data_IF_830584225578
#
_entry.id   IF_830584225578
#
_cell.length_a   1.000
_cell.length_b   1.000
_cell.length_c   1.000
_cell.angle_alpha   90.00
_cell.angle_beta   90.00
_cell.angle_gamma   90.00
#
_symmetry.space_group_name_H-M   'P 1'
#
loop_
_entity.id
_entity.type
_entity.pdbx_description
1 polymer ?
#
# COMPACT_ATOMS: atom_id res chain seq x y z
N UNK A 1 28.84 20.71 -4.98
CA UNK A 1 28.11 22.49 -4.34
C UNK A 1 26.73 21.51 -4.03
N UNK A 2 26.41 21.24 -2.70
CA UNK A 2 25.26 20.39 -2.17
C UNK A 2 24.17 21.72 -2.12
N UNK A 3 23.61 21.87 -2.95
CA UNK A 3 22.17 22.68 -3.05
C UNK A 3 20.95 21.79 -2.17
N UNK A 4 20.76 22.21 -0.96
CA UNK A 4 19.12 21.15 -0.82
C UNK A 4 18.02 22.19 -1.36
N UNK A 5 18.02 21.14 -2.28
CA UNK A 5 16.48 21.01 -2.99
C UNK A 5 15.28 21.07 -1.73
N UNK A 6 15.05 22.22 -1.18
CA UNK A 6 13.76 21.92 0.22
C UNK A 6 12.19 21.31 -0.51
N UNK A 7 11.99 20.66 -0.12
CA UNK A 7 10.79 20.01 -0.34
C UNK A 7 9.49 21.22 -0.49
N UNK A 8 8.71 20.72 -1.80
CA UNK A 8 7.54 22.26 -1.72
C UNK A 8 6.26 22.74 -0.22
N UNK A 9 6.80 23.53 -0.40
CA UNK A 9 5.95 24.44 0.94
C UNK A 9 4.45 24.41 1.34
N UNK A 10 3.66 23.86 -0.15
CA UNK A 10 2.53 23.71 -0.14
C UNK A 10 2.00 22.40 0.50
N UNK A 11 2.45 21.18 0.43
CA UNK A 11 1.82 20.50 1.53
C UNK A 11 2.23 20.39 3.00
N UNK A 12 3.32 21.16 3.34
CA UNK A 12 3.55 21.59 5.08
C UNK A 12 2.93 22.35 5.50
N UNK A 13 2.53 23.26 4.62
CA UNK A 13 1.92 24.34 5.47
C UNK A 13 0.54 23.78 5.61
N UNK A 14 -0.38 23.40 4.73
CA UNK A 14 -1.83 22.51 5.53
C UNK A 14 -1.84 21.31 6.41
N UNK A 15 -0.97 20.46 6.82
CA UNK A 15 -0.58 20.08 7.64
C UNK A 15 -0.21 20.34 9.19
N UNK A 16 0.45 21.74 8.86
CA UNK A 16 0.82 22.35 10.03
C UNK A 16 -0.05 23.03 10.22
N UNK A 17 -0.53 23.70 9.66
CA UNK A 17 -2.07 24.45 10.14
C UNK A 17 -2.98 23.59 10.53
N UNK A 18 -2.80 22.86 10.48
CA UNK A 18 -4.33 21.55 11.13
C UNK A 18 -3.27 20.96 12.57
N UNK A 19 -2.04 20.67 12.31
CA UNK A 19 -1.70 20.00 13.90
C UNK A 19 -1.59 21.18 14.96
N UNK A 20 -1.30 22.46 14.52
CA UNK A 20 -1.30 23.55 15.46
C UNK A 20 -2.85 23.99 15.55
N UNK A 21 -3.93 24.01 15.33
CA UNK A 21 -4.99 23.93 15.53
C UNK A 21 -5.19 23.15 16.12
N UNK A 22 -5.44 22.06 16.27
CA UNK A 22 -5.34 20.31 16.66
C UNK A 22 -5.29 20.87 18.03
N UNK A 23 -3.69 21.10 18.33
CA UNK A 23 -3.03 21.56 19.61
C UNK A 23 -3.44 22.48 20.55
N UNK A 24 -4.38 23.59 20.34
CA UNK A 24 -4.46 24.46 21.35
C UNK A 24 -6.26 24.63 21.75
N UNK A 25 -6.92 23.03 21.90
CA UNK A 25 -8.03 22.96 22.37
C UNK A 25 -8.25 21.69 23.41
N UNK A 26 -6.89 21.80 24.12
CA UNK A 26 -6.95 20.71 25.44
C UNK A 26 -6.38 21.95 26.28
N UNK A 27 -6.93 22.37 27.09
CA UNK A 27 -6.61 23.28 28.43
C UNK A 27 -7.61 23.32 29.52
N UNK A 28 -8.55 22.28 30.43
CA UNK A 28 -8.62 22.20 31.28
C UNK A 28 -7.85 21.36 32.49
N UNK A 29 -8.21 22.17 34.08
CA UNK A 29 -7.57 21.85 34.87
C UNK A 29 -7.81 20.44 35.77
N UNK A 30 -6.70 20.02 36.19
CA UNK A 30 -6.70 18.27 37.21
C UNK A 30 -7.18 19.06 38.37
N UNK A 31 -7.83 17.39 38.78
CA UNK A 31 -8.47 17.33 40.17
C UNK A 31 -7.38 16.32 41.13
N UNK A 32 -8.09 16.49 42.15
CA UNK A 32 -6.40 15.69 42.94
C UNK A 32 -6.19 14.29 43.59
N UNK A 33 -6.00 13.96 44.45
CA UNK A 33 -5.19 12.34 44.06
C UNK A 33 -5.95 12.35 45.66
N UNK A 34 -6.41 10.91 45.33
CA UNK A 34 -6.81 10.00 46.44
C UNK A 34 -6.50 8.52 46.16
N UNK A 35 -6.59 7.72 47.18
CA UNK A 35 -5.86 6.60 47.20
C UNK A 35 -6.52 5.24 47.75
N UNK A 36 -6.42 4.07 46.50
CA UNK A 36 -5.94 3.06 46.88
C UNK A 36 -6.19 1.63 46.21
N UNK A 37 -5.32 1.05 46.00
CA UNK A 37 -5.37 -0.97 45.73
C UNK A 37 -6.50 -1.62 45.12
N UNK A 38 -5.83 -2.31 44.47
CA UNK A 38 -6.41 -4.03 44.15
C UNK A 38 -7.06 -4.45 42.88
N UNK A 39 -6.29 -5.48 41.92
CA UNK A 39 -6.86 -6.56 41.78
C UNK A 39 -7.84 -6.35 40.00
N UNK A 40 -7.48 -6.77 39.27
CA UNK A 40 -7.22 -7.87 38.05
C UNK A 40 -7.26 -6.98 36.88
N UNK A 41 -5.73 -7.49 36.17
CA UNK A 41 -5.05 -7.58 35.01
C UNK A 41 -6.18 -7.65 33.89
N UNK A 42 -7.08 -7.27 33.17
CA UNK A 42 -7.86 -7.01 32.10
C UNK A 42 -7.25 -5.41 31.19
N UNK A 43 -6.28 -6.13 30.73
CA UNK A 43 -5.51 -4.88 29.57
C UNK A 43 -6.41 -4.40 28.93
N UNK A 44 -7.39 -4.02 29.18
CA UNK A 44 -8.44 -2.90 28.49
C UNK A 44 -7.02 -1.87 27.52
N UNK A 45 -7.40 -2.41 26.41
CA UNK A 45 -6.44 -1.53 25.55
C UNK A 45 -6.92 -0.16 24.77
N UNK A 46 -6.39 1.01 24.41
CA UNK A 46 -7.57 1.92 24.02
C UNK A 46 -7.61 1.83 22.38
N UNK A 47 -9.00 1.13 21.84
CA UNK A 47 -9.99 1.07 20.72
C UNK A 47 -9.46 2.33 20.16
N UNK A 48 -8.04 2.96 19.97
CA UNK A 48 -7.89 4.10 18.88
C UNK A 48 -8.14 3.53 17.35
N UNK A 49 -9.27 3.30 17.17
CA UNK A 49 -9.45 3.51 15.18
C UNK A 49 -9.18 4.87 15.27
N UNK A 50 -8.39 5.12 13.92
CA UNK A 50 -7.91 6.49 14.01
C UNK A 50 -9.31 6.90 13.14
N UNK A 51 -10.33 7.60 13.93
CA UNK A 51 -11.33 8.31 13.02
C UNK A 51 -10.81 9.41 13.10
N UNK A 52 -10.04 10.30 12.10
CA UNK A 52 -10.34 11.34 11.67
C UNK A 52 -12.13 12.16 12.49
N UNK A 53 -11.98 12.59 13.16
CA UNK A 53 -12.97 13.03 13.70
C UNK A 53 -12.77 14.81 12.90
N UNK A 54 -12.88 14.84 11.41
CA UNK A 54 -12.97 16.03 11.14
C UNK A 54 -14.60 16.05 10.79
N UNK A 55 -14.64 17.55 11.95
CA UNK A 55 -16.05 18.04 11.51
C UNK A 55 -16.45 18.29 10.66
N UNK A 56 -18.19 18.50 10.33
CA UNK A 56 -18.65 18.43 8.74
C UNK A 56 -18.28 20.39 8.74
N UNK A 57 -17.81 21.44 9.38
CA UNK A 57 -17.35 22.22 9.01
C UNK A 57 -16.17 22.51 8.24
N UNK A 58 -15.08 21.86 9.09
CA UNK A 58 -13.91 21.66 8.78
C UNK A 58 -13.65 20.60 7.38
N UNK A 59 -14.52 19.68 7.55
CA UNK A 59 -14.97 19.35 5.81
C UNK A 59 -15.18 19.72 4.82
N UNK A 60 -15.98 20.88 4.64
CA UNK A 60 -16.62 21.90 3.75
C UNK A 60 -15.70 22.75 3.74
N UNK A 61 -14.99 23.12 4.25
CA UNK A 61 -13.54 23.99 4.43
C UNK A 61 -12.73 23.32 3.49
N UNK A 62 -11.74 22.09 3.79
CA UNK A 62 -10.94 21.62 2.91
C UNK A 62 -11.84 20.86 1.40
N UNK A 63 -13.43 20.98 1.28
CA UNK A 63 -13.42 20.54 -0.14
C UNK A 63 -13.70 21.73 -0.60
N UNK A 64 -14.04 22.56 -0.35
CA UNK A 64 -14.21 24.40 -1.19
C UNK A 64 -12.37 24.59 -1.85
N UNK A 65 -11.58 24.34 -0.51
CA UNK A 65 -10.01 24.71 -0.33
C UNK A 65 -9.86 23.76 -1.94
N UNK A 66 -10.04 22.33 -1.83
CA UNK A 66 -9.41 21.69 -3.11
C UNK A 66 -10.50 21.95 -4.48
N UNK A 67 -11.69 22.15 -4.20
CA UNK A 67 -12.57 22.61 -5.56
C UNK A 67 -11.91 23.96 -6.02
N UNK A 68 -11.56 24.82 -5.34
CA UNK A 68 -10.63 26.05 -6.05
C UNK A 68 -9.29 25.58 -6.65
N UNK A 69 -8.80 24.84 -5.77
CA UNK A 69 -7.30 24.39 -6.56
C UNK A 69 -7.30 23.59 -7.42
N UNK A 70 -8.31 22.77 -7.63
CA UNK A 70 -8.78 22.15 -9.16
C UNK A 70 -9.03 23.17 -10.36
N UNK A 71 -9.68 24.06 -9.93
CA UNK A 71 -9.72 25.19 -10.65
C UNK A 71 -8.62 26.03 -11.05
N UNK A 72 -7.87 25.89 -10.42
CA UNK A 72 -6.20 26.50 -10.66
C UNK A 72 -5.37 25.96 -11.73
N UNK A 73 -5.46 25.49 -13.18
CA UNK A 73 -4.43 24.82 -13.50
C UNK A 73 -3.17 25.56 -13.88
N UNK A 74 -2.84 26.91 -13.52
CA UNK A 74 -1.56 27.08 -13.32
C UNK A 74 -0.95 26.82 -12.85
N UNK A 75 -1.06 26.74 -11.24
CA UNK A 75 -0.59 26.12 -9.85
C UNK A 75 -0.54 24.59 -10.31
N UNK A 76 -1.75 23.81 -10.68
CA UNK A 76 -1.70 22.60 -10.43
C UNK A 76 -0.03 22.41 -11.53
N UNK A 77 0.25 23.43 -12.98
CA UNK A 77 0.66 22.76 -13.92
C UNK A 77 2.30 23.50 -12.95
N UNK A 78 2.43 24.25 -12.31
CA UNK A 78 3.43 24.94 -11.39
C UNK A 78 4.05 23.64 -10.52
N UNK A 79 2.90 23.19 -9.61
CA UNK A 79 3.40 21.97 -9.00
C UNK A 79 4.08 20.94 -8.96
N UNK A 80 3.53 20.28 -10.38
CA UNK A 80 4.04 19.13 -11.26
C UNK A 80 5.53 19.25 -11.22
N UNK A 81 5.85 20.73 -12.45
CA UNK A 81 6.79 20.98 -12.55
C UNK A 81 7.87 20.45 -11.32
N UNK A 82 7.84 21.10 -10.14
CA UNK A 82 8.33 21.11 -9.03
C UNK A 82 8.78 19.85 -8.74
N UNK A 83 7.54 18.82 -9.06
CA UNK A 83 7.47 17.42 -8.79
C UNK A 83 8.52 16.83 -9.42
N UNK A 84 8.46 17.09 -10.66
CA UNK A 84 9.57 16.89 -11.82
C UNK A 84 11.26 17.08 -11.64
N UNK A 85 10.96 17.53 -11.16
CA UNK A 85 12.76 18.39 -10.43
C UNK A 85 12.95 17.59 -9.15
N UNK A 86 11.71 17.25 -7.93
CA UNK A 86 12.15 16.40 -7.09
C UNK A 86 13.38 15.66 -7.04
N UNK A 87 14.23 15.47 -6.35
CA UNK A 87 14.66 14.08 -6.44
C UNK A 87 15.26 13.76 -4.65
N UNK A 88 14.71 12.66 -3.96
CA UNK A 88 14.74 12.02 -2.88
C UNK A 88 16.09 12.22 -2.27
N UNK A 89 16.76 12.57 -1.08
CA UNK A 89 18.03 12.41 -0.55
C UNK A 89 18.70 11.45 -0.69
N UNK A 90 18.24 10.08 -0.62
CA UNK A 90 18.27 9.06 -0.16
C UNK A 90 17.72 8.35 -1.42
N UNK A 91 18.45 8.15 -2.71
CA UNK A 91 17.82 7.83 -4.25
C UNK A 91 18.67 6.35 -4.85
N UNK A 92 19.47 5.89 -3.94
CA UNK A 92 20.44 4.94 -4.35
C UNK A 92 19.97 3.42 -4.26
N UNK A 93 20.08 2.79 -5.66
CA UNK A 93 19.05 1.84 -6.35
C UNK A 93 20.44 1.13 -6.63
N UNK A 94 21.19 0.28 -5.68
CA UNK A 94 22.77 -0.10 -6.45
C UNK A 94 22.29 -1.84 -6.46
N UNK A 95 21.43 -1.97 -5.48
CA UNK A 95 21.38 -3.46 -4.91
C UNK A 95 20.53 -3.95 -6.19
N UNK A 96 19.41 -3.69 -6.71
CA UNK A 96 18.32 -3.41 -7.59
C UNK A 96 18.91 -3.46 -8.76
N UNK A 97 20.34 -2.17 -9.32
CA UNK A 97 20.92 -2.48 -10.00
C UNK A 97 22.12 -3.33 -10.57
N UNK A 98 22.73 -4.30 -9.90
CA UNK A 98 23.35 -5.53 -9.93
C UNK A 98 22.92 -6.51 -11.11
N UNK A 99 23.96 -6.57 -12.24
CA UNK A 99 23.56 -7.57 -13.31
C UNK A 99 22.98 -8.63 -12.95
N UNK A 100 23.06 -9.27 -11.82
CA UNK A 100 22.22 -10.88 -11.45
C UNK A 100 20.82 -10.49 -10.93
N UNK A 101 20.12 -9.22 -10.51
CA UNK A 101 18.76 -8.95 -10.60
C UNK A 101 18.33 -8.33 -11.76
N UNK A 102 19.04 -7.90 -12.77
CA UNK A 102 18.23 -7.26 -13.95
C UNK A 102 17.03 -8.45 -14.29
N UNK A 103 17.30 -9.16 -14.54
CA UNK A 103 16.17 -10.16 -15.35
C UNK A 103 15.17 -10.09 -13.99
N UNK A 104 15.33 -9.78 -12.89
CA UNK A 104 13.81 -9.77 -12.08
C UNK A 104 13.30 -8.33 -12.02
N UNK A 105 13.85 -7.21 -12.84
CA UNK A 105 13.22 -5.94 -13.12
C UNK A 105 12.10 -5.96 -14.36
N UNK A 106 11.44 -5.51 -14.20
CA UNK A 106 10.64 -5.43 -15.34
C UNK A 106 10.97 -3.98 -16.53
N UNK A 107 10.97 -3.01 -15.57
CA UNK A 107 11.42 -1.77 -16.04
C UNK A 107 12.22 -1.23 -15.30
N UNK A 108 13.00 0.08 -16.28
CA UNK A 108 14.01 0.50 -15.57
C UNK A 108 14.22 1.70 -13.86
N UNK A 109 12.33 1.47 -13.53
CA UNK A 109 11.82 1.42 -12.28
C UNK A 109 12.57 0.60 -11.26
N UNK A 110 13.57 0.99 -10.28
CA UNK A 110 13.94 0.44 -9.53
C UNK A 110 13.57 1.13 -7.78
N UNK A 111 13.21 -0.01 -7.02
CA UNK A 111 13.48 0.09 -5.83
C UNK A 111 14.56 0.86 -4.78
N UNK A 112 14.51 1.91 -4.43
CA UNK A 112 16.08 2.22 -3.30
C UNK A 112 16.24 1.57 -2.10
N UNK A 113 17.45 1.36 -2.14
CA UNK A 113 18.32 0.77 -1.33
C UNK A 113 17.79 0.40 0.35
N UNK A 114 17.15 1.99 0.69
CA UNK A 114 16.93 2.22 2.15
C UNK A 114 15.45 1.78 2.28
N UNK A 115 14.57 1.72 1.08
CA UNK A 115 13.28 1.49 1.28
C UNK A 115 12.72 0.19 0.41
N UNK A 116 13.83 -1.05 -0.25
CA UNK A 116 13.36 -2.15 -0.45
C UNK A 116 13.07 -3.28 0.50
N UNK A 117 12.27 -3.63 -0.17
CA UNK A 117 11.73 -5.47 0.95
C UNK A 117 13.00 -6.34 0.56
N UNK A 118 13.41 -7.02 1.42
CA UNK A 118 14.14 -7.92 1.71
C UNK A 118 13.44 -9.35 1.61
N UNK A 119 13.94 -10.18 0.96
CA UNK A 119 13.35 -12.00 0.76
C UNK A 119 14.36 -12.42 1.84
N UNK A 120 13.70 -13.59 2.72
CA UNK A 120 14.93 -14.09 3.13
C UNK A 120 15.24 -15.58 2.35
N UNK A 121 16.18 -14.92 1.72
CA UNK A 121 17.46 -16.18 1.11
C UNK A 121 17.84 -17.27 1.42
N UNK A 122 16.99 -17.85 2.28
CA UNK A 122 17.23 -19.19 3.13
C UNK A 122 16.48 -19.90 2.40
N UNK A 123 14.74 -19.04 2.29
CA UNK A 123 13.80 -19.41 1.98
C UNK A 123 13.23 -19.75 1.04
N UNK A 124 13.76 -19.51 -0.58
CA UNK A 124 13.64 -18.81 -1.92
C UNK A 124 14.66 -19.73 -3.04
N UNK A 125 14.36 -19.95 -4.10
CA UNK A 125 14.81 -21.06 -5.04
C UNK A 125 15.99 -20.42 -5.38
N UNK A 126 16.28 -18.94 -5.52
CA UNK A 126 17.48 -18.59 -6.08
C UNK A 126 18.66 -18.28 -5.12
N UNK A 127 18.13 -18.44 -3.71
CA UNK A 127 19.45 -18.44 -2.65
C UNK A 127 19.59 -16.69 -3.02
N UNK A 128 19.03 -15.63 -3.12
CA UNK A 128 19.20 -14.26 -3.34
C UNK A 128 18.06 -13.30 -1.90
N UNK A 129 18.23 -12.14 -1.80
CA UNK A 129 17.00 -11.33 -1.20
C UNK A 129 16.65 -10.25 -2.23
N UNK A 130 16.05 -10.45 -3.17
CA UNK A 130 15.77 -9.39 -4.11
C UNK A 130 14.58 -9.58 -5.14
N UNK A 131 13.87 -8.67 -4.59
CA UNK A 131 12.27 -8.33 -5.41
C UNK A 131 12.11 -6.84 -5.77
N UNK A 132 12.06 -6.53 -6.59
CA UNK A 132 11.55 -5.09 -7.11
C UNK A 132 10.01 -4.70 -6.35
N UNK A 133 10.69 -4.37 -4.92
CA UNK A 133 9.53 -3.88 -4.44
C UNK A 133 9.70 -3.07 -3.19
N UNK A 134 9.22 -1.80 -2.74
CA UNK A 134 9.24 -1.00 -1.78
C UNK A 134 8.69 -0.85 -0.68
N UNK A 135 8.93 -0.95 0.28
CA UNK A 135 7.69 -0.01 1.46
C UNK A 135 7.64 1.32 1.71
N UNK A 136 6.20 1.70 1.93
CA UNK A 136 5.77 2.96 1.67
C UNK A 136 4.99 3.30 2.67
N UNK A 137 5.46 4.07 4.30
CA UNK A 137 5.17 4.54 5.31
C UNK A 137 4.37 5.64 5.01
N UNK A 138 3.32 5.63 5.69
CA UNK A 138 2.65 7.03 5.93
C UNK A 138 3.26 8.17 7.09
N UNK A 139 2.95 7.53 8.56
CA UNK A 139 3.46 8.54 9.48
C UNK A 139 4.54 7.91 10.55
N UNK A 140 4.38 6.62 10.85
CA UNK A 140 5.52 5.78 11.21
C UNK A 140 6.46 5.00 10.55
N UNK A 141 7.61 5.21 10.28
CA UNK A 141 8.59 4.87 9.65
C UNK A 141 8.64 2.81 9.91
N UNK A 142 7.94 2.46 11.02
CA UNK A 142 8.70 1.31 11.52
C UNK A 142 7.12 0.53 11.36
N UNK A 143 6.13 0.82 11.05
CA UNK A 143 5.08 0.60 10.51
C UNK A 143 4.58 0.85 8.80
N UNK A 144 5.05 0.16 7.89
CA UNK A 144 5.09 0.29 6.37
C UNK A 144 3.50 -0.08 6.36
N UNK A 145 2.55 1.02 5.56
CA UNK A 145 1.44 0.98 5.27
C UNK A 145 1.03 0.20 4.12
N UNK A 146 1.73 0.46 3.12
CA UNK A 146 2.24 -0.35 1.88
C UNK A 146 3.08 -0.75 1.40
N UNK A 147 2.78 -2.16 0.51
CA UNK A 147 4.43 -2.29 -0.66
C UNK A 147 3.92 -1.93 -1.73
N UNK A 148 4.67 -1.03 -2.77
CA UNK A 148 4.88 -0.85 -4.01
C UNK A 148 5.71 -1.86 -4.34
N UNK A 149 4.81 -2.82 -5.44
CA UNK A 149 5.93 -3.50 -6.19
C UNK A 149 5.62 -3.82 -7.76
N UNK A 150 6.44 -4.16 -8.46
CA UNK A 150 6.00 -4.24 -9.74
C UNK A 150 5.52 -5.55 -10.32
N UNK A 151 4.56 -5.03 -11.38
CA UNK A 151 3.84 -6.45 -12.01
C UNK A 151 4.64 -7.98 -11.58
N UNK A 152 4.38 -9.16 -11.77
CA UNK A 152 5.39 -9.68 -11.29
C UNK A 152 5.74 -10.23 -12.60
N UNK A 153 6.91 -10.91 -12.73
CA UNK A 153 7.59 -11.24 -14.05
C UNK A 153 7.10 -13.16 -14.02
N UNK A 154 7.46 -13.85 -15.04
CA UNK A 154 7.12 -15.29 -15.12
C UNK A 154 7.75 -16.00 -13.82
N UNK A 155 9.11 -15.47 -14.16
CA UNK A 155 10.50 -16.26 -12.52
C UNK A 155 10.25 -15.34 -11.21
N UNK A 156 9.73 -14.83 -11.54
CA UNK A 156 9.21 -14.01 -10.39
C UNK A 156 8.16 -13.97 -9.18
N UNK A 157 7.31 -14.87 -10.11
CA UNK A 157 6.05 -15.26 -9.44
C UNK A 157 5.98 -16.29 -7.88
N UNK A 158 7.22 -16.72 -7.37
CA UNK A 158 7.45 -17.80 -6.38
C UNK A 158 7.99 -16.39 -5.73
N UNK A 159 8.48 -15.49 -6.01
CA UNK A 159 9.39 -14.33 -4.64
C UNK A 159 8.26 -13.38 -4.76
N UNK A 160 7.37 -12.93 -5.56
CA UNK A 160 5.98 -12.58 -5.04
C UNK A 160 5.46 -12.91 -4.11
N UNK A 161 4.87 -14.41 -3.92
CA UNK A 161 4.34 -15.09 -2.70
C UNK A 161 4.57 -14.89 -1.59
N UNK A 162 6.46 -15.34 -1.94
CA UNK A 162 7.35 -15.11 -0.95
C UNK A 162 7.22 -14.17 -0.09
N UNK A 163 7.38 -12.59 -0.77
CA UNK A 163 7.38 -11.23 -0.20
C UNK A 163 5.52 -11.52 0.79
N UNK A 164 4.65 -11.21 0.23
CA UNK A 164 3.25 -11.52 0.61
C UNK A 164 3.16 -12.44 2.29
N UNK A 165 4.35 -13.47 1.95
CA UNK A 165 3.89 -14.72 2.95
C UNK A 165 4.80 -13.72 4.48
N UNK A 166 6.09 -13.44 3.97
CA UNK A 166 6.99 -13.23 4.91
C UNK A 166 6.33 -11.80 5.23
N UNK A 167 6.20 -10.26 4.67
CA UNK A 167 5.38 -9.49 5.05
C UNK A 167 4.10 -9.34 5.66
N UNK A 168 3.09 -10.53 5.70
CA UNK A 168 2.07 -10.51 6.44
C UNK A 168 0.75 -9.93 5.61
N UNK A 169 1.34 -9.37 4.32
CA UNK A 169 0.02 -9.24 3.67
C UNK A 169 -1.69 -10.09 3.27
N UNK A 170 -2.35 -9.91 3.64
CA UNK A 170 -3.57 -10.02 3.14
C UNK A 170 -4.30 -9.49 2.38
N UNK A 171 -3.59 -8.57 1.46
CA UNK A 171 -4.49 -7.81 0.47
C UNK A 171 -3.39 -7.43 -0.35
N UNK A 172 -4.01 -7.76 -2.01
CA UNK A 172 -3.14 -7.55 -2.85
C UNK A 172 -4.18 -6.24 -3.78
N UNK A 173 -3.49 -5.37 -4.22
CA UNK A 173 -4.45 -4.40 -5.00
C UNK A 173 -3.61 -4.23 -6.13
N UNK A 174 -4.29 -4.61 -7.60
CA UNK A 174 -3.65 -4.87 -8.74
C UNK A 174 -4.43 -3.68 -9.53
N UNK A 175 -3.99 -2.81 -10.10
CA UNK A 175 -4.29 -1.78 -11.04
C UNK A 175 -3.63 -2.19 -12.41
N UNK A 176 -3.36 -3.12 -12.94
CA UNK A 176 -3.19 -3.16 -14.44
C UNK A 176 -3.60 -4.81 -15.05
N UNK A 177 -3.88 -4.68 -16.53
CA UNK A 177 -4.50 -5.73 -16.99
C UNK A 177 -3.34 -6.63 -16.96
N UNK A 178 -3.74 -7.95 -17.30
CA UNK A 178 -1.76 -8.99 -17.98
C UNK A 178 -1.46 -8.07 -19.34
N UNK A 179 -2.13 -7.98 -20.02
CA UNK A 179 -1.77 -7.66 -21.61
C UNK A 179 -2.09 -5.99 -21.75
N UNK A 180 -1.86 -4.94 -22.36
CA UNK A 180 -2.60 -3.87 -22.80
C UNK A 180 -1.90 -3.88 -24.42
N UNK A 181 -2.03 -3.26 -25.18
CA UNK A 181 -1.64 -2.58 -26.49
C UNK A 181 -0.82 -4.09 -26.96
N UNK A 182 -0.93 -5.19 -26.20
CA UNK A 182 -0.32 -6.01 -26.79
C UNK A 182 1.33 -6.52 -26.21
N UNK A 183 1.38 -5.51 -25.57
CA UNK A 183 2.18 -5.65 -24.14
C UNK A 183 2.02 -6.60 -22.43
N UNK A 184 2.98 -7.22 -22.74
CA UNK A 184 2.71 -7.93 -21.57
C UNK A 184 2.86 -6.83 -20.09
N UNK A 185 2.47 -6.32 -19.79
CA UNK A 185 2.18 -5.46 -18.30
C UNK A 185 2.30 -6.30 -16.70
N UNK A 186 1.90 -7.64 -16.80
CA UNK A 186 1.98 -8.22 -15.52
C UNK A 186 1.89 -9.56 -15.61
N UNK A 187 2.42 -10.56 -15.58
CA UNK A 187 2.42 -11.57 -15.61
C UNK A 187 1.13 -12.61 -14.87
N UNK A 188 0.34 -13.41 -15.14
CA UNK A 188 -0.59 -14.08 -14.10
C UNK A 188 -0.11 -14.87 -13.22
N UNK A 189 0.07 -14.34 -12.28
CA UNK A 189 0.43 -14.95 -10.30
C UNK A 189 -0.27 -15.72 -10.20
N UNK A 190 -2.17 -16.24 -10.32
CA UNK A 190 -2.81 -16.77 -9.41
C UNK A 190 -3.04 -17.58 -10.42
N UNK A 191 -4.09 -18.92 -9.30
CA UNK A 191 -4.50 -20.03 -10.78
C UNK A 191 -5.56 -19.34 -11.55
N UNK A 192 -6.21 -19.97 -12.42
CA UNK A 192 -7.22 -19.87 -13.13
C UNK A 192 -8.54 -20.54 -12.14
N UNK A 193 -8.15 -21.67 -11.67
CA UNK A 193 -9.31 -22.17 -10.88
C UNK A 193 -8.23 -23.27 -9.80
N UNK A 194 -8.72 -23.78 -9.17
CA UNK A 194 -8.43 -24.53 -8.11
C UNK A 194 -7.17 -24.16 -7.56
N UNK A 195 -6.04 -24.85 -7.41
CA UNK A 195 -4.50 -24.87 -6.79
C UNK A 195 -3.70 -24.88 -7.97
N UNK A 196 -2.57 -23.88 -7.59
CA UNK A 196 -1.39 -23.74 -8.36
C UNK A 196 -0.45 -24.10 -7.16
N UNK A 197 0.72 -24.24 -7.16
CA UNK A 197 2.15 -24.27 -6.24
C UNK A 197 3.27 -23.50 -7.11
N UNK A 198 3.48 -22.03 -6.13
CA UNK A 198 4.63 -21.12 -6.59
C UNK A 198 5.72 -21.52 -5.11
N UNK A 199 6.90 -22.62 -5.84
CA UNK A 199 7.62 -22.94 -5.06
C UNK A 199 7.17 -23.77 -3.34
N UNK A 200 7.10 -23.22 -2.20
CA UNK A 200 6.58 -23.71 -1.47
C UNK A 200 5.41 -23.22 -1.05
N UNK A 201 4.77 -21.72 -1.78
CA UNK A 201 3.43 -21.47 -1.68
C UNK A 201 2.20 -22.14 -2.42
N UNK A 202 1.05 -23.09 -1.43
CA UNK A 202 0.31 -23.69 -2.52
C UNK A 202 -0.83 -22.50 -2.02
N UNK A 203 -1.19 -22.05 -3.30
CA UNK A 203 -2.52 -20.88 -3.42
C UNK A 203 -3.72 -21.43 -4.39
N UNK A 204 -4.64 -21.72 -3.67
CA UNK A 204 -6.09 -21.94 -4.01
C UNK A 204 -7.24 -20.96 -4.27
N UNK A 205 -7.45 -20.56 -5.37
CA UNK A 205 -8.83 -19.60 -6.03
C UNK A 205 -10.36 -20.11 -5.18
N UNK A 206 -10.32 -19.73 -3.96
CA UNK A 206 -11.42 -19.46 -3.35
C UNK A 206 -12.69 -19.18 -4.16
N UNK A 207 -12.76 -18.01 -4.38
CA UNK A 207 -14.12 -17.34 -5.12
C UNK A 207 -13.26 -16.41 -5.93
N UNK A 208 -13.76 -15.68 -6.93
CA UNK A 208 -13.88 -14.67 -8.40
C UNK A 208 -14.64 -14.21 -8.08
N UNK A 209 -15.65 -12.35 -7.95
CA UNK A 209 -16.25 -12.06 -7.68
C UNK A 209 -16.56 -10.69 -8.54
N UNK A 210 -16.85 -10.65 -9.84
CA UNK A 210 -16.99 -9.49 -10.44
C UNK A 210 -18.06 -8.36 -10.63
N UNK A 211 -17.63 -7.41 -9.61
CA UNK A 211 -18.33 -6.58 -9.22
C UNK A 211 -19.14 -5.42 -10.59
N UNK A 212 -18.18 -4.92 -11.15
CA UNK A 212 -18.58 -4.25 -12.59
C UNK A 212 -17.19 -4.94 -13.49
N UNK A 213 -17.70 -3.99 -14.84
CA UNK A 213 -16.88 -4.01 -15.87
C UNK A 213 -14.99 -3.44 -15.33
N UNK A 214 -15.17 -2.74 -14.37
CA UNK A 214 -13.93 -1.65 -14.15
C UNK A 214 -13.25 -2.82 -13.19
N UNK A 215 -13.95 -3.72 -12.29
CA UNK A 215 -12.74 -4.50 -11.02
C UNK A 215 -13.69 -5.80 -11.18
N UNK A 216 -13.03 -6.64 -10.55
CA UNK A 216 -13.45 -7.84 -9.59
C UNK A 216 -12.31 -7.89 -8.46
N UNK A 217 -12.90 -8.98 -7.58
CA UNK A 217 -12.25 -9.92 -6.26
C UNK A 217 -11.95 -10.86 -6.64
N UNK A 218 -10.85 -11.47 -6.03
CA UNK A 218 -10.52 -12.70 -5.48
C UNK A 218 -9.84 -12.88 -4.32
N UNK A 219 -10.96 -14.06 -3.83
CA UNK A 219 -9.95 -14.85 -2.56
C UNK A 219 -9.40 -16.05 -2.82
N UNK A 220 -8.01 -15.88 -2.15
CA UNK A 220 -7.09 -16.83 -2.22
C UNK A 220 -6.87 -17.51 -0.68
N UNK A 221 -6.76 -19.06 -0.92
CA UNK A 221 -6.09 -19.91 0.47
C UNK A 221 -5.08 -19.86 0.39
N UNK A 222 -4.15 -19.28 1.25
CA UNK A 222 -2.47 -19.12 0.66
C UNK A 222 -2.36 -20.45 1.97
N UNK A 223 -1.24 -21.44 1.60
CA UNK A 223 -0.23 -22.30 2.37
C UNK A 223 0.68 -22.56 2.55
N UNK A 224 1.30 -22.26 3.00
CA UNK A 224 3.31 -22.58 3.11
C UNK A 224 2.92 -24.24 3.76
N UNK A 225 3.70 -24.82 2.36
CA UNK A 225 3.46 -26.31 2.47
C UNK A 225 4.02 -26.85 3.40
N UNK A 226 5.57 -26.29 3.83
CA UNK A 226 6.79 -26.79 4.84
C UNK A 226 6.48 -26.48 6.09
N UNK A 227 5.82 -25.07 6.31
CA UNK A 227 5.54 -24.89 8.04
C UNK A 227 3.41 -25.06 8.23
N UNK A 228 2.73 -25.57 7.15
CA UNK A 228 1.63 -26.47 7.22
C UNK A 228 0.57 -24.71 7.81
N UNK A 229 0.98 -23.60 7.37
CA UNK A 229 0.66 -22.42 8.31
C UNK A 229 -0.39 -21.80 6.76
N UNK A 230 -1.26 -21.13 7.40
CA UNK A 230 -2.45 -21.12 6.04
C UNK A 230 -2.93 -19.60 6.16
N UNK A 231 -3.28 -18.62 5.67
CA UNK A 231 -3.52 -17.58 5.30
C UNK A 231 -4.34 -17.50 4.18
N UNK A 232 -5.45 -16.29 4.26
CA UNK A 232 -6.54 -15.49 3.31
C UNK A 232 -6.12 -14.21 2.64
N UNK A 233 -5.58 -14.61 1.44
CA UNK A 233 -5.44 -13.43 1.01
C UNK A 233 -6.31 -12.78 -0.49
N UNK A 234 -6.85 -11.31 -0.17
CA UNK A 234 -7.64 -10.46 -1.27
C UNK A 234 -7.04 -10.25 -1.98
N UNK A 235 -7.70 -10.25 -3.37
CA UNK A 235 -6.68 -9.33 -4.22
C UNK A 235 -8.06 -8.50 -5.41
N UNK A 236 -7.80 -6.97 -5.00
CA UNK A 236 -8.95 -6.44 -5.66
C UNK A 236 -7.96 -6.34 -7.24
N UNK A 237 -8.65 -6.53 -7.95
CA UNK A 237 -8.50 -6.33 -9.59
C UNK A 237 -8.77 -5.35 -10.49
N UNK A 238 -8.11 -3.91 -10.03
CA UNK A 238 -8.73 -2.89 -11.14
C UNK A 238 -8.16 -3.11 -12.83
N UNK A 239 -9.64 -3.03 -13.61
CA UNK A 239 -9.36 -2.91 -15.42
C UNK A 239 -9.70 -1.86 -16.45
N UNK A 240 -10.27 -0.76 -15.80
CA UNK A 240 -10.76 0.38 -16.62
C UNK A 240 -9.87 1.55 -15.76
N UNK A 241 -8.08 1.05 -15.70
CA UNK A 241 -7.63 2.03 -15.94
C UNK A 241 -6.61 2.42 -17.29
N UNK A 242 -6.55 3.13 -17.76
CA UNK A 242 -5.71 3.29 -19.26
C UNK A 242 -4.41 3.51 -19.24
N UNK A 243 -3.75 2.71 -20.03
CA UNK A 243 -2.33 3.43 -20.01
C UNK A 243 -1.52 4.46 -20.23
N UNK A 244 -2.68 5.21 -20.94
CA UNK A 244 -1.94 6.78 -21.45
C UNK A 244 -2.61 7.45 -20.99
N UNK A 245 -3.30 7.46 -19.80
CA UNK A 245 -3.96 8.25 -19.39
C UNK A 245 -4.78 7.92 -17.85
N UNK A 246 -5.81 8.86 -17.23
CA UNK A 246 -6.60 8.47 -16.11
C UNK A 246 -8.01 8.26 -16.38
N UNK A 247 -8.56 7.60 -15.39
CA UNK A 247 -10.00 7.09 -15.88
C UNK A 247 -10.77 8.20 -15.80
N UNK A 248 -11.79 8.10 -16.42
CA UNK A 248 -12.59 9.37 -17.03
C UNK A 248 -13.30 9.65 -15.99
N UNK A 249 -13.88 8.93 -15.04
CA UNK A 249 -13.99 9.20 -13.67
C UNK A 249 -13.32 8.62 -12.65
N UNK A 250 -13.42 9.78 -11.17
CA UNK A 250 -12.97 8.70 -10.07
C UNK A 250 -13.97 7.97 -9.37
N UNK A 251 -15.24 7.81 -9.71
CA UNK A 251 -16.32 7.31 -8.99
C UNK A 251 -16.01 5.53 -9.12
N UNK A 252 -15.38 4.99 -10.13
CA UNK A 252 -15.15 3.77 -10.26
C UNK A 252 -14.08 3.56 -9.25
N UNK A 253 -13.28 4.33 -9.27
CA UNK A 253 -11.42 3.84 -8.33
C UNK A 253 -11.85 4.50 -6.80
N UNK A 254 -13.20 5.36 -6.71
CA UNK A 254 -13.58 5.48 -5.35
C UNK A 254 -14.17 4.24 -4.37
N UNK A 255 -15.24 3.48 -5.61
CA UNK A 255 -16.34 2.29 -4.76
C UNK A 255 -14.78 1.33 -4.74
N UNK A 256 -14.21 1.39 -5.74
CA UNK A 256 -13.05 0.30 -5.46
C UNK A 256 -12.38 0.42 -4.50
N UNK A 257 -11.87 1.47 -3.96
CA UNK A 257 -11.37 1.73 -2.60
C UNK A 257 -12.00 1.62 -1.40
N UNK A 258 -13.83 1.91 -1.74
CA UNK A 258 -14.53 1.74 -0.24
C UNK A 258 -14.43 0.18 0.15
N UNK A 259 -15.32 -0.45 -1.11
CA UNK A 259 -15.22 -2.08 -0.57
C UNK A 259 -14.11 -2.90 -0.13
N UNK A 260 -12.88 -2.16 -0.56
CA UNK A 260 -11.51 -3.03 0.40
C UNK A 260 -11.73 -2.18 1.51
N UNK A 261 -11.77 -1.07 1.90
CA UNK A 261 -12.58 -0.73 2.83
C UNK A 261 -13.42 -2.02 3.84
N UNK A 262 -14.35 -2.08 3.03
CA UNK A 262 -15.83 -2.66 3.91
C UNK A 262 -15.54 -4.44 3.59
N UNK A 263 -14.29 -4.59 3.31
CA UNK A 263 -13.84 -6.15 2.75
C UNK A 263 -13.46 -6.47 4.60
N UNK A 264 -12.57 -5.16 4.60
CA UNK A 264 -11.64 -5.43 6.24
C UNK A 264 -13.06 -5.46 7.26
N UNK A 265 -13.86 -5.52 7.40
CA UNK A 265 -15.16 -5.34 8.32
C UNK A 265 -15.74 -6.97 8.35
N UNK A 266 -15.83 -7.28 7.24
CA UNK A 266 -16.76 -8.65 7.02
C UNK A 266 -15.61 -9.97 6.72
N UNK A 267 -14.59 -9.66 6.53
CA UNK A 267 -13.13 -11.13 6.92
C UNK A 267 -12.89 -10.80 8.39
N UNK A 268 -13.51 -11.48 9.13
CA UNK A 268 -13.23 -12.06 10.33
C UNK A 268 -12.50 -10.87 12.08
N UNK A 269 -13.15 -11.27 12.85
CA UNK A 269 -13.52 -10.67 13.96
C UNK A 269 -11.61 -10.75 14.95
N UNK A 270 -10.68 -11.14 13.66
CA UNK A 270 -9.30 -11.51 14.29
C UNK A 270 -8.38 -10.51 13.31
N UNK A 271 -8.56 -9.62 12.72
CA UNK A 271 -7.59 -9.01 12.20
C UNK A 271 -6.93 -8.00 13.19
N UNK A 272 -5.69 -7.87 13.15
CA UNK A 272 -4.61 -6.86 13.43
C UNK A 272 -4.13 -6.06 12.39
N UNK A 273 -4.40 -4.21 13.36
CA UNK A 273 -4.15 -3.48 12.08
C UNK A 273 -3.04 -2.83 11.52
N UNK A 274 -2.18 -3.83 11.84
CA UNK A 274 -0.66 -3.75 11.51
C UNK A 274 -0.75 -3.83 10.28
N UNK A 275 -1.00 -5.06 9.76
CA UNK A 275 -0.47 -5.68 8.57
C UNK A 275 -0.42 -4.42 7.20
N UNK A 276 0.56 -5.08 6.29
CA UNK A 276 0.70 -4.03 5.08
C UNK A 276 -0.12 -4.44 3.97
N UNK A 277 -0.82 -3.27 3.27
CA UNK A 277 -1.82 -3.68 2.30
C UNK A 277 -0.22 -3.77 1.15
N UNK A 278 -0.52 -4.65 -0.17
CA UNK A 278 0.43 -4.00 -1.16
C UNK A 278 -0.69 -4.31 -2.38
N UNK A 279 0.07 -2.68 -2.98
CA UNK A 279 0.09 -2.51 -4.33
C UNK A 279 1.15 -2.63 -5.37
N UNK A 280 0.63 -3.01 -6.40
CA UNK A 280 0.80 -3.30 -7.50
C UNK A 280 0.57 -2.27 -8.48
N UNK A 281 1.58 -1.86 -9.43
CA UNK A 281 0.97 -1.11 -10.94
C UNK A 281 1.79 -1.89 -11.93
#
# INVERSE_FOLDING_TARGET
>A
MTGKVKVPEPLRGVMDTLAQRLGSQTSEPSPPAHTRSTNSSVSSWPEESVQSNIDISTGHMILSYLEDHLKNKERLEKEWHALESYQADQWATTTAALLENSEKNRSEILPFDHCRVVLNKTLNQANDDYINASTICDSDPRSPTYIAAQGPLADTVADFWQLIWEQGSVAIVNLTKLVENNNEKCCRYWPENGTEIYHVFEVHLVSEHIWCEDYLVRSFYLKNINTQETRTVTQFHFLSWPEDGVPMNAKSLLEFRRHKSDGRTAVSQDHNPEEPYMVMA
#
